data_IF_601001355112
#
_entry.id   IF_601001355112
#
_cell.length_a   1.000
_cell.length_b   1.000
_cell.length_c   1.000
_cell.angle_alpha   90.00
_cell.angle_beta   90.00
_cell.angle_gamma   90.00
#
_symmetry.space_group_name_H-M   'P 1'
#
loop_
_entity.id
_entity.type
_entity.pdbx_description
1 polymer ?
#
# COMPACT_ATOMS: atom_id res chain seq x y z
N UNK A 1 7.04 -5.42 8.77
CA UNK A 1 6.06 -4.76 8.25
C UNK A 1 6.21 -4.43 6.77
N UNK A 2 7.32 -4.53 6.48
CA UNK A 2 7.19 -4.70 4.98
C UNK A 2 6.81 -5.77 4.61
N UNK A 3 7.06 -7.02 4.85
CA UNK A 3 6.42 -8.17 4.38
C UNK A 3 4.83 -8.36 4.44
N UNK A 4 4.15 -7.27 5.62
CA UNK A 4 2.89 -7.48 5.74
C UNK A 4 2.11 -6.40 4.85
N UNK A 5 2.77 -5.34 4.53
CA UNK A 5 2.68 -4.60 3.30
C UNK A 5 2.09 -4.73 2.04
N UNK A 6 3.53 -5.63 1.65
CA UNK A 6 3.89 -6.55 0.51
C UNK A 6 2.38 -7.69 0.47
N UNK A 7 2.07 -8.27 1.01
CA UNK A 7 0.75 -9.17 1.18
C UNK A 7 -0.03 -8.33 0.97
N UNK A 8 -0.63 -6.93 1.87
CA UNK A 8 -2.11 -6.34 1.15
C UNK A 8 -1.89 -6.11 0.03
N UNK A 9 -0.50 -5.33 -0.31
CA UNK A 9 -0.65 -4.74 -1.60
C UNK A 9 -0.92 -6.02 -2.71
N UNK A 10 -0.27 -6.80 -2.71
CA UNK A 10 -0.11 -8.22 -3.67
C UNK A 10 -1.66 -8.68 -3.63
N UNK A 11 -2.41 -8.74 -2.60
CA UNK A 11 -3.82 -9.09 -2.39
C UNK A 11 -5.31 -8.04 -3.26
N UNK A 12 -4.46 -6.67 -2.80
CA UNK A 12 -5.01 -5.44 -3.79
C UNK A 12 -4.68 -6.19 -5.32
N UNK A 13 -3.35 -6.13 -5.77
CA UNK A 13 -2.85 -6.66 -7.59
C UNK A 13 -3.69 -7.80 -7.49
N UNK A 14 -4.32 -8.94 -6.82
CA UNK A 14 -4.72 -9.87 -7.11
C UNK A 14 -6.21 -10.07 -7.68
N UNK A 15 -6.87 -9.14 -6.69
CA UNK A 15 -7.94 -8.65 -7.21
C UNK A 15 -8.26 -8.33 -8.21
N UNK A 16 -7.09 -7.11 -9.22
CA UNK A 16 -7.37 -6.96 -10.24
C UNK A 16 -6.53 -7.71 -11.52
N UNK A 17 -6.53 -9.51 -11.03
CA UNK A 17 -5.05 -9.93 -11.89
C UNK A 17 -4.43 -9.43 -12.47
N UNK A 18 -3.19 -8.50 -11.81
CA UNK A 18 -2.18 -7.82 -11.37
C UNK A 18 -0.57 -8.74 -11.47
N UNK A 19 0.09 -8.60 -11.70
CA UNK A 19 1.20 -9.64 -11.31
C UNK A 19 1.72 -9.60 -9.92
N UNK A 20 1.75 -10.24 -8.97
CA UNK A 20 2.21 -10.30 -7.54
C UNK A 20 3.62 -9.57 -7.88
N UNK A 21 4.06 -8.34 -6.54
CA UNK A 21 5.05 -8.38 -6.32
C UNK A 21 6.14 -9.41 -5.32
N UNK A 22 7.40 -9.40 -5.69
CA UNK A 22 8.05 -10.03 -5.00
C UNK A 22 8.92 -9.43 -3.78
N UNK A 23 9.37 -7.81 -4.29
CA UNK A 23 9.71 -6.97 -3.45
C UNK A 23 9.23 -5.75 -3.55
N UNK A 24 9.13 -4.89 -2.58
CA UNK A 24 8.49 -3.42 -2.41
C UNK A 24 9.51 -2.78 -2.00
N UNK A 25 10.52 -1.98 -2.45
CA UNK A 25 10.69 -0.58 -1.78
C UNK A 25 10.44 0.84 -1.56
N UNK A 26 10.91 1.18 -0.80
CA UNK A 26 10.62 2.85 -0.28
C UNK A 26 10.38 3.69 -1.17
N UNK A 27 11.30 3.72 -1.95
CA UNK A 27 11.13 4.67 -3.34
C UNK A 27 9.99 4.29 -4.14
N UNK A 28 9.28 2.87 -4.24
CA UNK A 28 8.32 2.67 -5.09
C UNK A 28 6.89 3.53 -4.94
N UNK A 29 6.63 4.08 -6.07
CA UNK A 29 5.76 5.01 -5.97
C UNK A 29 4.28 3.89 -5.89
N UNK A 30 3.39 4.41 -5.22
CA UNK A 30 1.92 3.87 -5.40
C UNK A 30 0.99 3.47 -6.76
N UNK A 31 1.45 4.83 -7.41
CA UNK A 31 0.79 4.98 -8.62
C UNK A 31 1.78 4.40 -10.03
N UNK A 32 2.93 4.86 -9.76
CA UNK A 32 3.67 4.63 -11.14
C UNK A 32 4.46 3.21 -10.91
N UNK A 33 4.67 2.77 -10.00
CA UNK A 33 5.75 1.63 -9.83
C UNK A 33 4.48 0.35 -9.24
N UNK A 34 3.51 0.66 -8.45
CA UNK A 34 2.97 -0.17 -7.83
C UNK A 34 1.16 -0.67 -8.74
N UNK A 35 1.26 0.68 -9.51
CA UNK A 35 0.10 0.91 -10.30
C UNK A 35 -1.36 0.60 -9.82
N UNK A 36 -0.99 1.46 -9.01
CA UNK A 36 -2.11 1.73 -8.09
C UNK A 36 -3.40 3.01 -8.31
N UNK A 37 -4.44 2.83 -8.72
CA UNK A 37 -5.54 4.06 -8.80
C UNK A 37 -5.89 4.61 -7.28
N UNK A 38 -6.58 5.83 -7.32
CA UNK A 38 -7.28 6.29 -5.97
C UNK A 38 -8.57 5.44 -5.70
N UNK A 39 -8.73 4.68 -5.92
CA UNK A 39 -9.70 3.34 -5.70
C UNK A 39 -9.20 2.48 -5.34
N UNK A 40 -7.59 1.94 -5.68
CA UNK A 40 -6.46 0.88 -5.23
C UNK A 40 -5.93 1.54 -3.58
N UNK A 41 -5.76 2.92 -3.85
CA UNK A 41 -5.38 3.27 -2.59
C UNK A 41 -6.61 3.43 -1.34
N UNK A 42 -7.93 3.66 -1.86
CA UNK A 42 -8.79 3.96 -0.78
C UNK A 42 -8.71 2.38 0.15
N UNK A 43 -8.52 0.84 -0.56
CA UNK A 43 -9.05 -0.41 -0.58
C UNK A 43 -8.01 -0.34 0.56
N UNK A 44 -6.48 0.22 -0.01
CA UNK A 44 -5.44 0.22 0.98
C UNK A 44 -5.49 0.38 2.41
N UNK A 45 -5.72 1.71 2.08
CA UNK A 45 -6.07 2.25 3.04
C UNK A 45 -7.21 1.45 4.63
N UNK A 46 -8.33 1.02 3.85
CA UNK A 46 -8.84 0.14 4.47
C UNK A 46 -8.73 -0.87 5.59
N UNK A 47 -7.54 -1.75 4.54
CA UNK A 47 -6.94 -2.82 4.33
C UNK A 47 -5.73 -2.68 5.98
N UNK A 48 -5.27 -1.76 5.50
CA UNK A 48 -3.95 -0.78 6.69
C UNK A 48 -5.01 -0.52 7.80
N UNK A 49 -5.85 0.26 7.77
CA UNK A 49 -6.41 0.36 9.07
C UNK A 49 -7.03 -0.87 9.77
N UNK A 50 -7.84 -2.08 9.19
CA UNK A 50 -8.11 -3.29 9.68
C UNK A 50 -7.18 -3.85 10.35
N UNK A 51 -6.09 -3.98 9.46
CA UNK A 51 -4.65 -4.98 10.37
C UNK A 51 -3.74 -4.16 11.37
N UNK A 52 -3.91 -2.95 11.29
CA UNK A 52 -2.73 -2.05 12.26
C UNK A 52 -3.56 -1.02 13.11
N UNK A 53 -4.83 -0.55 12.84
CA UNK A 53 -5.47 0.55 13.28
C UNK A 53 -5.18 1.51 13.48
N UNK A 54 -4.65 1.77 11.80
CA UNK A 54 -3.76 3.04 11.71
C UNK A 54 -4.45 3.89 10.54
N UNK A 55 -5.07 4.67 10.05
CA UNK A 55 -5.56 5.70 8.88
C UNK A 55 -4.21 6.11 8.41
N UNK A 56 -3.62 5.57 7.05
CA UNK A 56 -2.39 6.07 6.62
C UNK A 56 -2.77 7.51 5.75
N UNK A 57 -3.65 7.74 5.51
CA UNK A 57 -4.05 9.11 4.86
C UNK A 57 -4.70 10.45 5.66
N UNK A 58 -4.25 10.01 6.97
CA UNK A 58 -5.45 10.70 8.04
C UNK A 58 -4.48 12.40 7.51
N UNK A 59 -2.95 12.72 7.71
CA UNK A 59 -2.23 13.42 8.01
C UNK A 59 -2.09 13.85 6.58
N UNK A 60 -2.65 13.57 5.62
CA UNK A 60 -2.27 13.64 3.94
C UNK A 60 -2.04 12.79 2.58
N UNK A 61 -1.97 13.64 2.16
CA UNK A 61 -1.82 12.42 0.63
C UNK A 61 -0.48 11.27 0.78
N UNK A 62 -0.63 10.08 0.56
CA UNK A 62 0.58 9.02 0.82
C UNK A 62 1.29 8.52 -0.83
N UNK A 63 2.15 8.86 -1.07
CA UNK A 63 2.86 9.09 -2.66
C UNK A 63 3.43 7.54 -2.65
N UNK A 64 4.44 6.95 -2.00
CA UNK A 64 5.03 5.92 -2.19
C UNK A 64 5.20 5.18 -0.85
N UNK A 65 5.75 3.66 -1.12
CA UNK A 65 5.98 2.58 0.35
C UNK A 65 6.59 3.25 1.50
N UNK A 66 7.29 3.74 1.18
CA UNK A 66 8.34 4.52 1.91
C UNK A 66 7.25 5.28 2.93
N UNK A 67 6.31 6.08 2.89
CA UNK A 67 5.47 7.27 3.38
C UNK A 67 4.37 6.03 4.17
N UNK A 68 4.34 5.17 4.13
CA UNK A 68 3.16 4.42 4.30
C UNK A 68 3.65 3.48 5.81
N UNK A 69 5.28 2.76 5.73
CA UNK A 69 5.82 2.65 6.26
C UNK A 69 6.32 3.25 7.37
N UNK A 70 6.57 4.62 6.82
CA UNK A 70 6.83 5.69 8.22
C UNK A 70 5.90 5.75 9.18
N UNK A 71 4.33 5.56 8.99
CA UNK A 71 3.24 5.80 9.47
C UNK A 71 3.20 4.92 10.05
N UNK A 72 3.49 3.88 9.64
CA UNK A 72 3.41 1.95 10.17
C UNK A 72 4.09 2.26 11.32
N UNK A 73 5.39 3.06 12.04
CA UNK A 73 6.31 2.66 12.62
C UNK A 73 6.01 3.32 14.39
#
# INVERSE_FOLDING_TARGET
MEEKILIIINEIRKAKKLSELSVINLSDTLRDDIGFTSFDLAELTVRIEDEFDIDIFEDGLVNTVGEIIEKLR
#
